data_IF_956649586995
#
_entry.id   IF_956649586995
#
_cell.length_a   1.000
_cell.length_b   1.000
_cell.length_c   1.000
_cell.angle_alpha   90.00
_cell.angle_beta   90.00
_cell.angle_gamma   90.00
#
_symmetry.space_group_name_H-M   'P 1'
#
loop_
_entity.id
_entity.type
_entity.pdbx_description
1 polymer ?
#
# COMPACT_ATOMS: atom_id res chain seq x y z
N UNK A 1 4.20 -22.67 -73.47
CA UNK A 1 5.15 -22.60 -72.35
C UNK A 1 5.60 -21.13 -71.85
N UNK A 2 5.50 -20.79 -70.38
CA UNK A 2 5.86 -19.15 -70.34
C UNK A 2 7.61 -19.55 -70.78
N UNK A 3 8.07 -18.25 -71.12
CA UNK A 3 9.33 -18.26 -72.09
C UNK A 3 10.25 -18.11 -70.32
N UNK A 4 11.30 -18.38 -70.55
CA UNK A 4 12.35 -18.62 -69.48
C UNK A 4 12.47 -17.47 -68.69
N UNK A 5 12.11 -15.92 -69.66
CA UNK A 5 12.35 -14.56 -68.76
C UNK A 5 11.43 -14.22 -68.06
N UNK A 6 10.09 -14.98 -68.30
CA UNK A 6 8.46 -15.23 -67.85
C UNK A 6 8.65 -16.10 -66.45
N UNK A 7 9.50 -16.60 -66.52
CA UNK A 7 9.62 -17.34 -65.21
C UNK A 7 10.55 -17.01 -64.45
N UNK A 8 11.62 -16.35 -64.80
CA UNK A 8 12.46 -15.86 -63.76
C UNK A 8 12.22 -14.56 -63.37
N UNK A 9 11.12 -13.70 -64.25
CA UNK A 9 10.56 -12.84 -63.30
C UNK A 9 9.39 -13.03 -62.19
N UNK A 10 8.44 -13.84 -62.42
CA UNK A 10 7.87 -14.74 -61.57
C UNK A 10 8.36 -15.26 -60.38
N UNK A 11 9.68 -15.87 -60.45
CA UNK A 11 10.21 -16.38 -59.65
C UNK A 11 10.82 -15.23 -58.71
N UNK A 12 11.38 -14.37 -58.80
CA UNK A 12 11.26 -13.18 -58.20
C UNK A 12 10.96 -12.62 -57.23
N UNK A 13 9.43 -11.94 -58.40
CA UNK A 13 8.38 -11.65 -57.45
C UNK A 13 7.95 -12.21 -56.23
N UNK A 14 7.62 -13.40 -56.25
CA UNK A 14 7.58 -14.34 -55.44
C UNK A 14 8.64 -14.27 -54.14
N UNK A 15 9.72 -14.09 -54.44
CA UNK A 15 11.19 -14.19 -53.27
C UNK A 15 10.86 -12.74 -53.20
N UNK A 16 10.69 -11.93 -53.64
CA UNK A 16 10.52 -10.86 -52.77
C UNK A 16 9.55 -10.57 -51.91
N UNK A 17 8.23 -11.08 -52.50
CA UNK A 17 7.16 -11.20 -51.37
C UNK A 17 7.16 -12.14 -50.39
N UNK A 18 7.55 -12.87 -50.30
CA UNK A 18 7.93 -14.12 -49.29
C UNK A 18 9.21 -13.27 -48.28
N UNK A 19 10.27 -12.26 -48.66
CA UNK A 19 10.98 -11.79 -47.87
C UNK A 19 9.86 -10.77 -47.12
N UNK A 20 9.47 -10.42 -47.32
CA UNK A 20 7.82 -8.98 -46.88
C UNK A 20 7.55 -9.69 -46.12
N UNK A 21 6.92 -10.93 -46.36
CA UNK A 21 5.88 -11.16 -45.62
C UNK A 21 6.97 -12.18 -44.08
N UNK A 22 8.50 -12.56 -44.37
CA UNK A 22 9.58 -13.10 -43.58
C UNK A 22 9.65 -12.08 -42.60
N UNK A 23 9.56 -11.06 -42.83
CA UNK A 23 10.06 -9.27 -42.18
C UNK A 23 8.61 -9.02 -41.73
N UNK A 24 7.77 -9.06 -41.76
CA UNK A 24 6.24 -8.62 -41.26
C UNK A 24 6.46 -9.78 -39.76
N UNK A 25 6.41 -11.32 -39.87
CA UNK A 25 6.36 -12.11 -39.32
C UNK A 25 7.26 -12.08 -38.63
N UNK A 26 8.74 -11.97 -38.67
CA UNK A 26 9.84 -11.28 -37.64
C UNK A 26 9.10 -10.22 -36.64
N UNK A 27 8.70 -8.96 -37.28
CA UNK A 27 8.52 -7.52 -36.61
C UNK A 27 7.14 -8.21 -35.15
N UNK A 28 6.39 -9.09 -35.71
CA UNK A 28 5.12 -9.08 -34.45
C UNK A 28 5.60 -10.34 -33.97
N UNK A 29 6.80 -11.16 -34.56
CA UNK A 29 6.71 -11.97 -33.23
C UNK A 29 7.89 -11.30 -32.10
N UNK A 30 9.09 -10.78 -32.63
CA UNK A 30 9.21 -9.81 -31.62
C UNK A 30 8.36 -8.58 -31.09
N UNK A 31 7.11 -8.22 -31.53
CA UNK A 31 6.30 -7.60 -30.63
C UNK A 31 5.72 -8.00 -29.88
N UNK A 32 5.10 -9.73 -29.93
CA UNK A 32 4.84 -10.87 -29.49
C UNK A 32 5.75 -11.10 -27.85
N UNK A 33 6.97 -11.10 -28.56
CA UNK A 33 8.35 -11.19 -27.43
C UNK A 33 8.44 -10.34 -25.93
N UNK A 34 8.01 -9.11 -26.92
CA UNK A 34 8.27 -7.71 -25.59
C UNK A 34 6.95 -7.75 -25.01
N UNK A 35 5.37 -8.39 -25.72
CA UNK A 35 4.60 -8.20 -24.92
C UNK A 35 4.59 -9.23 -23.42
N UNK A 36 5.30 -10.42 -23.97
CA UNK A 36 5.19 -11.86 -23.50
C UNK A 36 6.03 -11.38 -22.30
N UNK A 37 7.34 -10.71 -22.41
CA UNK A 37 8.48 -10.53 -21.38
C UNK A 37 7.73 -9.62 -20.44
N UNK A 38 6.70 -8.64 -20.52
CA UNK A 38 6.14 -7.67 -19.61
C UNK A 38 5.38 -8.38 -18.98
N UNK A 39 4.66 -8.95 -19.77
CA UNK A 39 3.46 -10.05 -19.00
C UNK A 39 4.07 -10.55 -17.62
N UNK A 40 5.44 -11.78 -18.09
CA UNK A 40 6.12 -12.58 -17.12
C UNK A 40 6.48 -11.41 -16.12
N UNK A 41 7.10 -10.34 -16.14
CA UNK A 41 7.32 -9.43 -15.38
C UNK A 41 6.70 -8.83 -14.65
N UNK A 42 5.42 -8.75 -15.05
CA UNK A 42 4.10 -8.28 -14.53
C UNK A 42 3.33 -9.76 -13.65
N UNK A 43 3.87 -11.21 -13.69
CA UNK A 43 2.89 -12.16 -12.93
C UNK A 43 4.01 -12.09 -12.21
N UNK A 44 5.37 -11.81 -12.15
CA UNK A 44 6.28 -12.02 -11.07
C UNK A 44 6.15 -11.11 -9.64
N UNK A 45 6.17 -9.80 -10.36
CA UNK A 45 6.12 -8.66 -9.40
C UNK A 45 4.41 -9.38 -8.81
N UNK A 46 3.52 -9.42 -8.88
CA UNK A 46 2.35 -10.60 -8.36
C UNK A 46 2.66 -11.28 -7.31
N UNK A 47 3.14 -12.03 -7.74
CA UNK A 47 3.81 -13.24 -7.28
C UNK A 47 4.84 -12.62 -5.84
N UNK A 48 5.36 -12.07 -6.20
CA UNK A 48 6.56 -11.51 -5.49
C UNK A 48 5.19 -10.30 -3.85
N UNK A 49 4.49 -9.45 -4.82
CA UNK A 49 3.81 -8.67 -3.62
C UNK A 49 2.92 -9.65 -2.84
N UNK A 50 2.26 -11.28 -3.41
CA UNK A 50 1.32 -12.25 -2.37
C UNK A 50 2.03 -12.59 -1.68
N UNK A 51 3.32 -12.98 -2.30
CA UNK A 51 4.37 -13.60 -1.09
C UNK A 51 4.80 -12.56 0.02
N UNK A 52 4.73 -11.41 0.03
CA UNK A 52 5.34 -10.12 0.72
C UNK A 52 3.73 -10.11 1.67
N UNK A 53 3.28 -9.89 1.17
CA UNK A 53 1.40 -9.99 1.96
C UNK A 53 1.22 -11.41 2.68
N UNK A 54 1.82 -12.28 2.60
CA UNK A 54 1.68 -13.34 3.66
C UNK A 54 2.41 -13.54 4.67
N UNK A 55 3.58 -13.14 4.68
CA UNK A 55 4.35 -12.72 5.43
C UNK A 55 4.13 -11.98 6.30
N UNK A 56 3.72 -10.50 6.08
CA UNK A 56 3.42 -9.67 6.71
C UNK A 56 2.05 -9.91 7.49
N UNK A 57 1.25 -10.70 7.08
CA UNK A 57 0.20 -10.95 7.72
C UNK A 57 0.07 -12.51 8.92
N UNK A 58 0.98 -13.18 8.30
CA UNK A 58 1.56 -14.33 9.32
C UNK A 58 2.48 -14.44 10.28
N UNK A 59 3.02 -12.71 10.61
CA UNK A 59 3.84 -12.70 11.94
C UNK A 59 2.89 -11.66 12.74
N UNK A 60 2.53 -10.87 12.49
CA UNK A 60 1.40 -10.79 13.63
C UNK A 60 0.23 -11.67 13.89
N UNK A 61 -0.65 -12.00 13.09
CA UNK A 61 -1.50 -13.23 14.12
C UNK A 61 -0.66 -14.59 14.06
N UNK A 62 0.96 -14.72 14.42
CA UNK A 62 1.26 -15.61 14.82
C UNK A 62 1.72 -14.98 16.31
N UNK A 63 2.14 -13.79 16.44
CA UNK A 63 2.13 -13.28 17.88
C UNK A 63 0.67 -13.26 18.56
N UNK A 64 -0.25 -12.57 17.82
CA UNK A 64 -1.81 -12.90 18.72
C UNK A 64 -2.05 -14.27 18.82
N UNK A 65 -1.77 -14.98 18.32
CA UNK A 65 -2.20 -16.71 18.87
C UNK A 65 -1.06 -17.16 20.33
N UNK A 66 -0.02 -16.19 19.78
CA UNK A 66 0.92 -16.92 20.95
C UNK A 66 0.36 -16.13 22.09
N UNK A 67 0.06 -14.86 22.30
CA UNK A 67 0.15 -13.68 23.33
C UNK A 67 -1.29 -14.64 24.23
N UNK A 68 -2.39 -14.78 22.91
CA UNK A 68 -3.92 -14.91 23.71
C UNK A 68 -3.69 -16.62 23.96
N UNK A 69 -2.62 -17.39 23.81
CA UNK A 69 -2.53 -18.90 23.89
C UNK A 69 -1.60 -18.70 25.96
N UNK A 70 -0.80 -17.58 25.41
CA UNK A 70 -0.17 -17.31 26.83
C UNK A 70 -1.70 -16.92 27.83
N UNK A 71 -2.03 -15.71 27.64
CA UNK A 71 -3.22 -16.05 28.40
C UNK A 71 -4.14 -17.18 28.78
N UNK A 72 -4.52 -17.82 27.48
CA UNK A 72 -5.06 -19.10 28.05
C UNK A 72 -4.99 -19.92 28.82
N UNK A 73 -3.37 -20.18 28.98
CA UNK A 73 -3.18 -21.34 29.96
C UNK A 73 -3.13 -20.37 31.26
N UNK A 74 -2.87 -19.51 31.58
CA UNK A 74 -2.66 -18.81 33.16
C UNK A 74 -1.52 -19.08 33.25
N UNK A 75 -0.25 -18.75 32.20
CA UNK A 75 0.81 -18.63 32.15
C UNK A 75 1.25 -17.44 32.25
N UNK A 76 0.09 -15.98 32.70
CA UNK A 76 0.96 -14.98 33.32
C UNK A 76 0.17 -14.62 34.72
N UNK A 77 1.00 -13.79 35.15
CA UNK A 77 0.70 -12.88 36.52
C UNK A 77 -0.29 -12.08 35.96
N UNK A 78 -1.46 -11.93 36.67
CA UNK A 78 -2.93 -11.21 36.82
C UNK A 78 -2.59 -9.87 36.20
N UNK A 79 -1.23 -8.74 37.16
CA UNK A 79 -0.58 -7.81 37.11
C UNK A 79 0.08 -7.41 35.70
N UNK A 80 0.29 -8.66 34.86
CA UNK A 80 0.50 -8.23 33.74
C UNK A 80 -0.50 -8.41 31.91
N UNK A 81 -1.44 -9.09 32.57
CA UNK A 81 -2.51 -8.92 32.03
C UNK A 81 -2.59 -8.23 30.99
N UNK A 82 -3.11 -6.73 31.18
CA UNK A 82 -3.11 -5.82 31.13
C UNK A 82 -2.21 -5.69 29.76
N UNK A 83 -0.94 -5.58 30.16
CA UNK A 83 0.39 -5.60 28.97
C UNK A 83 -0.15 -6.45 28.18
N UNK A 84 -0.31 -6.97 28.28
CA UNK A 84 -0.42 -8.58 26.99
C UNK A 84 -1.78 -8.03 26.18
N UNK A 85 -3.02 -7.47 26.95
CA UNK A 85 -4.28 -7.19 26.54
C UNK A 85 -3.43 -5.64 25.00
N UNK A 86 -2.69 -4.95 25.83
CA UNK A 86 -2.41 -3.52 25.22
C UNK A 86 -1.51 -4.40 23.82
N UNK A 87 -0.65 -5.67 23.85
CA UNK A 87 -0.15 -5.71 22.54
C UNK A 87 -0.73 -6.66 21.86
N UNK A 88 -1.41 -7.91 22.29
CA UNK A 88 -2.54 -8.34 21.29
C UNK A 88 -3.16 -7.07 20.43
N UNK A 89 -3.72 -5.82 20.83
CA UNK A 89 -4.27 -4.81 20.58
C UNK A 89 -3.57 -3.90 19.01
N UNK A 90 -2.27 -4.17 19.86
CA UNK A 90 -1.02 -3.90 18.72
C UNK A 90 -1.10 -4.08 17.45
N UNK A 91 -0.53 -5.21 17.69
CA UNK A 91 -0.80 -6.23 16.86
C UNK A 91 -2.21 -6.52 15.83
N UNK A 92 -3.10 -6.73 15.79
CA UNK A 92 -4.30 -6.61 15.26
C UNK A 92 -4.27 -5.56 14.92
N UNK A 93 -3.88 -4.47 15.44
CA UNK A 93 -4.53 -3.36 14.87
C UNK A 93 -3.47 -3.13 13.78
N UNK A 94 -1.87 -3.04 13.68
CA UNK A 94 -1.46 -2.88 12.73
C UNK A 94 -1.57 -3.90 11.77
N UNK A 95 -2.29 -5.11 11.75
CA UNK A 95 -2.72 -6.18 10.78
C UNK A 95 -3.74 -5.47 9.81
N UNK A 96 -4.58 -4.58 10.91
CA UNK A 96 -5.96 -4.51 9.82
C UNK A 96 -5.68 -3.02 9.24
N UNK A 97 -4.56 -2.33 9.32
CA UNK A 97 -3.97 -1.19 8.83
C UNK A 97 -2.99 -1.71 7.40
N UNK A 98 -2.47 -3.10 7.88
CA UNK A 98 -1.60 -3.69 6.72
C UNK A 98 -3.01 -4.16 5.27
N UNK A 99 -3.89 -4.38 5.65
CA UNK A 99 -5.10 -5.04 5.02
C UNK A 99 -5.50 -4.43 4.29
N UNK A 100 -6.27 -3.01 4.94
CA UNK A 100 -6.44 -1.88 4.40
C UNK A 100 -5.57 -1.49 3.56
N UNK A 101 -4.25 -1.37 3.46
CA UNK A 101 -3.57 -0.65 2.70
C UNK A 101 -3.44 -1.83 1.39
N UNK A 102 -3.62 -3.19 1.50
CA UNK A 102 -3.47 -3.43 0.29
C UNK A 102 -5.23 -3.48 -0.43
N UNK A 103 -5.90 -3.55 0.44
CA UNK A 103 -7.35 -3.14 -0.34
C UNK A 103 -7.56 -2.02 -0.59
N UNK A 104 -7.19 -1.40 -0.21
CA UNK A 104 -7.08 0.29 -1.06
C UNK A 104 -6.49 -0.06 -2.25
N UNK A 105 -4.95 -0.25 -2.16
CA UNK A 105 -4.25 -0.73 -3.35
C UNK A 105 -5.18 -0.83 -4.72
N UNK A 106 -5.79 -2.63 -4.45
CA UNK A 106 -6.57 -3.33 -5.84
C UNK A 106 -7.51 -2.83 -5.82
N UNK A 107 -8.45 -1.82 -4.91
CA UNK A 107 -9.46 -1.04 -5.47
C UNK A 107 -9.04 0.62 -5.97
N UNK A 108 -7.88 1.06 -6.24
CA UNK A 108 -7.35 1.76 -6.99
C UNK A 108 -7.03 1.61 -8.12
N UNK A 109 -6.13 0.19 -8.52
CA UNK A 109 -6.05 0.09 -9.29
C UNK A 109 -7.35 -0.31 -10.32
N UNK A 110 -8.17 -0.85 -9.68
CA UNK A 110 -9.67 -1.38 -10.14
C UNK A 110 -10.07 -0.05 -11.05
N UNK A 111 -10.03 0.84 -10.40
CA UNK A 111 -11.01 2.06 -10.71
C UNK A 111 -11.99 1.94 -9.39
N UNK A 112 -12.34 1.39 -8.38
CA UNK A 112 -13.49 0.74 -8.02
C UNK A 112 -13.29 1.39 -6.24
N UNK A 113 -12.99 3.16 -6.81
CA UNK A 113 -13.03 3.38 -4.91
C UNK A 113 -13.63 4.68 -4.85
N UNK A 114 -15.06 4.21 -4.42
CA UNK A 114 -16.07 5.70 -4.45
C UNK A 114 -15.64 6.24 -3.06
N UNK A 115 -15.54 7.49 -3.17
CA UNK A 115 -15.81 8.70 -1.96
C UNK A 115 -17.06 8.56 -0.93
N UNK A 116 -16.91 8.49 0.17
CA UNK A 116 -18.01 8.67 0.95
C UNK A 116 -17.74 9.73 1.85
N UNK A 117 -17.99 11.20 1.37
CA UNK A 117 -18.17 12.18 1.62
C UNK A 117 -19.17 12.87 3.16
N UNK A 118 -18.51 12.74 4.23
CA UNK A 118 -19.22 12.95 5.22
C UNK A 118 -18.38 14.33 6.29
N UNK A 119 -19.25 14.80 6.93
CA UNK A 119 -19.11 15.74 8.15
C UNK A 119 -17.89 14.95 8.74
N UNK A 120 -16.61 15.83 8.88
CA UNK A 120 -15.80 14.86 10.02
C UNK A 120 -14.98 15.92 10.95
N UNK A 121 -14.74 15.83 12.27
CA UNK A 121 -14.46 16.07 13.44
C UNK A 121 -12.57 16.01 13.40
N UNK A 122 -11.96 16.87 12.52
CA UNK A 122 -10.50 16.21 12.23
C UNK A 122 -9.75 16.37 13.83
N UNK A 123 -10.22 16.95 14.88
CA UNK A 123 -9.44 16.99 16.00
C UNK A 123 -9.93 15.53 16.43
N UNK A 124 -10.74 15.11 16.50
CA UNK A 124 -10.86 13.67 17.11
C UNK A 124 -10.46 12.70 16.43
N UNK A 125 -10.46 12.75 14.72
CA UNK A 125 -9.99 11.97 14.07
C UNK A 125 -8.08 11.84 14.37
N UNK A 126 -7.89 12.83 14.61
CA UNK A 126 -6.17 13.02 14.52
C UNK A 126 -5.99 12.37 16.16
N UNK A 127 -6.48 12.65 16.92
CA UNK A 127 -6.40 12.01 17.99
C UNK A 127 -6.54 10.57 18.55
N UNK A 128 -7.67 9.94 17.37
CA UNK A 128 -7.84 8.70 17.44
C UNK A 128 -6.50 8.13 17.10
N UNK A 129 -5.60 8.60 15.82
CA UNK A 129 -4.97 8.01 15.18
C UNK A 129 -3.60 8.46 16.45
N UNK A 130 -3.12 9.33 16.71
CA UNK A 130 -2.43 9.45 17.70
C UNK A 130 -2.46 8.37 18.73
N UNK A 131 -3.16 8.03 19.14
CA UNK A 131 -3.43 7.74 20.20
C UNK A 131 -3.05 5.28 19.83
N UNK A 132 -3.30 5.57 18.89
CA UNK A 132 -2.98 3.61 17.96
C UNK A 132 -1.38 4.08 18.07
N UNK A 133 -0.78 4.84 17.62
CA UNK A 133 0.80 5.10 17.64
C UNK A 133 1.41 4.98 18.08
N UNK A 134 1.09 5.86 19.86
CA UNK A 134 1.63 5.77 20.79
C UNK A 134 2.75 4.75 20.88
N UNK A 135 2.15 3.07 21.02
CA UNK A 135 2.67 2.08 21.78
C UNK A 135 4.08 2.34 20.62
N UNK A 136 3.90 2.21 18.78
CA UNK A 136 4.83 2.24 18.23
C UNK A 136 5.95 3.47 18.56
N UNK A 137 5.71 4.68 19.01
CA UNK A 137 6.67 5.51 18.94
C UNK A 137 7.72 5.42 20.65
N UNK A 138 6.85 4.89 21.64
CA UNK A 138 7.18 4.20 22.64
C UNK A 138 8.43 3.60 22.86
N UNK A 139 8.32 2.35 21.96
CA UNK A 139 8.69 1.10 21.13
C UNK A 139 10.11 1.61 20.45
N UNK A 140 10.05 2.02 19.98
CA UNK A 140 11.22 3.13 18.69
C UNK A 140 11.48 4.18 19.36
N UNK A 141 11.54 4.90 20.33
CA UNK A 141 12.07 5.72 21.43
C UNK A 141 12.31 6.96 20.91
N UNK A 142 10.93 7.16 20.13
CA UNK A 142 10.64 8.15 19.26
C UNK A 142 9.47 9.57 19.76
N UNK A 143 9.81 10.48 19.78
CA UNK A 143 8.87 11.78 20.90
C UNK A 143 8.24 11.70 19.69
N UNK A 144 7.08 12.24 20.16
CA UNK A 144 5.77 13.08 19.31
C UNK A 144 5.38 14.13 19.89
N UNK A 145 5.23 15.20 18.93
CA UNK A 145 4.56 16.41 19.31
C UNK A 145 2.90 16.73 17.91
N UNK A 146 2.13 17.15 18.77
CA UNK A 146 1.31 17.87 18.21
C UNK A 146 0.99 19.24 17.97
N UNK A 147 0.94 20.32 17.12
CA UNK A 147 0.43 21.08 17.01
C UNK A 147 -0.89 21.61 16.21
N UNK A 148 -1.84 21.85 16.72
CA UNK A 148 -3.61 22.04 16.50
C UNK A 148 -3.76 23.49 16.50
N UNK A 149 -3.67 24.05 15.41
CA UNK A 149 -4.03 25.19 15.74
C UNK A 149 -6.02 25.10 14.80
N UNK A 150 -6.29 24.03 14.21
CA UNK A 150 -8.04 23.83 14.74
C UNK A 150 -8.90 23.83 16.28
N UNK A 151 -9.94 25.29 15.31
CA UNK A 151 -11.02 24.85 16.59
C UNK A 151 -11.55 23.60 16.73
N UNK A 152 -11.61 23.46 18.11
CA UNK A 152 -12.36 21.62 18.66
C UNK A 152 -13.03 21.31 18.14
N UNK A 153 -14.49 22.04 17.75
CA UNK A 153 -15.76 21.69 17.07
C UNK A 153 -15.64 22.14 15.61
N UNK A 154 -14.22 22.20 15.08
CA UNK A 154 -13.87 22.77 13.62
C UNK A 154 -14.24 20.75 12.89
N UNK A 155 -15.78 21.50 11.97
CA UNK A 155 -15.97 19.80 10.78
C UNK A 155 -15.30 20.22 9.51
N UNK A 156 -14.65 19.27 8.65
CA UNK A 156 -14.70 19.19 7.25
C UNK A 156 -15.55 18.43 6.51
N UNK A 157 -15.90 18.41 5.16
CA UNK A 157 -16.70 17.36 4.32
C UNK A 157 -15.56 16.75 3.99
N UNK A 158 -15.39 15.62 4.32
CA UNK A 158 -14.02 14.67 3.21
C UNK A 158 -14.77 13.31 3.97
N UNK A 159 -14.11 12.51 3.68
CA UNK A 159 -14.06 10.96 3.81
C UNK A 159 -13.03 10.50 4.60
N UNK A 160 -13.56 10.08 5.82
CA UNK A 160 -13.18 9.72 6.83
C UNK A 160 -12.25 8.27 7.21
N UNK A 161 -12.90 7.68 6.46
CA UNK A 161 -11.63 6.60 6.17
C UNK A 161 -10.62 6.42 5.75
N UNK A 162 -10.34 7.50 4.37
CA UNK A 162 -9.52 7.79 3.70
C UNK A 162 -8.47 8.45 4.22
N UNK A 163 -9.17 9.66 5.10
CA UNK A 163 -8.13 10.22 5.68
C UNK A 163 -7.58 9.71 6.52
N UNK A 164 -8.33 8.99 7.44
CA UNK A 164 -7.84 8.28 8.77
C UNK A 164 -6.33 7.36 8.29
N UNK A 165 -6.58 6.84 7.16
CA UNK A 165 -5.27 5.71 6.44
C UNK A 165 -4.63 6.72 5.67
N UNK A 166 -4.35 7.74 5.17
CA UNK A 166 -3.85 8.79 4.44
C UNK A 166 -3.03 9.06 5.46
N UNK A 167 -3.73 9.54 7.10
CA UNK A 167 -3.06 10.04 7.85
C UNK A 167 -1.40 8.75 8.61
N UNK A 168 -2.25 7.89 8.95
CA UNK A 168 -1.71 6.56 8.99
C UNK A 168 -0.41 6.14 8.43
N UNK A 169 -1.11 6.14 7.11
CA UNK A 169 0.15 5.85 6.36
C UNK A 169 1.69 6.76 6.56
N UNK A 170 1.27 7.98 6.27
CA UNK A 170 2.09 8.86 6.72
C UNK A 170 3.13 9.22 8.02
N UNK A 171 2.55 8.72 9.00
CA UNK A 171 2.73 8.58 10.24
C UNK A 171 3.40 7.41 10.50
N UNK A 172 3.25 6.19 10.14
CA UNK A 172 4.02 4.94 10.37
C UNK A 172 5.18 4.74 9.34
N UNK A 173 5.54 5.43 8.19
CA UNK A 173 6.55 6.06 7.27
C UNK A 173 7.40 7.00 8.19
N UNK A 174 6.83 7.23 8.91
CA UNK A 174 7.42 8.66 9.78
C UNK A 174 8.40 8.54 11.15
N UNK A 175 7.57 7.95 11.56
CA UNK A 175 8.18 6.38 12.36
C UNK A 175 9.19 5.36 12.32
N UNK A 176 8.66 4.74 10.91
CA UNK A 176 9.77 3.79 10.30
C UNK A 176 10.91 4.16 9.99
N UNK A 177 10.85 5.65 9.50
CA UNK A 177 11.93 6.05 8.67
C UNK A 177 12.92 7.28 9.85
N UNK A 178 11.85 7.85 10.82
CA UNK A 178 13.51 8.49 11.54
C UNK A 178 14.37 7.49 12.75
N UNK A 179 14.58 8.91 12.89
CA UNK A 179 16.31 8.18 13.56
C UNK A 179 15.70 7.58 14.89
N UNK A 180 16.78 6.71 16.08
CA UNK A 180 16.27 7.10 17.62
C UNK A 180 16.39 8.02 18.01
N UNK A 181 15.37 8.14 18.89
CA UNK A 181 15.69 9.68 19.71
C UNK A 181 15.07 10.96 18.94
N UNK A 182 14.62 10.43 17.44
CA UNK A 182 13.99 11.37 17.01
C UNK A 182 13.06 11.82 17.42
N UNK A 183 11.83 12.77 16.73
CA UNK A 183 10.86 13.78 17.00
C UNK A 183 9.87 13.64 15.48
N UNK A 184 8.74 13.27 15.67
CA UNK A 184 7.47 13.35 14.99
C UNK A 184 6.45 14.48 15.23
N UNK A 185 6.37 15.20 14.41
CA UNK A 185 5.49 16.44 14.60
C UNK A 185 4.37 16.34 13.54
N UNK A 186 3.09 15.65 13.81
CA UNK A 186 1.44 16.95 13.31
C UNK A 186 1.93 18.01 13.33
N UNK A 187 0.83 18.76 12.68
CA UNK A 187 0.42 20.29 12.58
C UNK A 187 -0.40 20.18 11.57
N UNK A 188 -1.86 20.72 12.15
CA UNK A 188 -2.97 20.95 11.31
C UNK A 188 -3.70 22.18 11.87
N UNK A 189 -3.67 22.83 10.50
CA UNK A 189 -4.71 24.11 10.61
C UNK A 189 -5.06 24.66 9.29
N UNK A 190 -5.56 25.95 9.30
CA UNK A 190 -6.37 26.19 7.98
C UNK A 190 -5.67 26.90 7.19
N UNK A 191 -5.23 26.97 5.98
CA UNK A 191 -4.70 27.73 4.90
C UNK A 191 -5.76 27.88 3.56
N UNK A 192 -5.97 29.07 3.35
CA UNK A 192 -6.34 29.54 1.88
C UNK A 192 -7.83 28.76 2.15
N UNK A 193 -8.44 29.04 3.55
CA UNK A 193 -10.28 28.20 3.96
C UNK A 193 -9.79 26.39 3.54
N UNK A 194 -8.82 25.86 3.65
CA UNK A 194 -8.72 24.54 3.24
C UNK A 194 -7.98 24.06 4.10
N UNK A 195 -8.30 22.52 4.87
CA UNK A 195 -7.37 21.68 6.02
C UNK A 195 -6.02 21.67 5.44
N UNK A 196 -5.28 21.97 6.22
CA UNK A 196 -3.63 21.51 5.73
C UNK A 196 -3.19 20.24 7.09
N UNK A 197 -2.67 19.45 6.63
CA UNK A 197 -1.75 18.67 7.64
C UNK A 197 -0.97 17.91 7.14
N UNK A 198 0.08 18.17 8.02
CA UNK A 198 1.33 18.20 7.79
C UNK A 198 2.58 17.19 8.61
N UNK A 199 2.90 16.27 8.69
CA UNK A 199 3.82 15.47 8.96
C UNK A 199 4.77 15.61 9.08
N UNK A 200 5.91 15.83 9.74
CA UNK A 200 7.46 16.30 9.95
C UNK A 200 8.46 14.97 10.61
#
# INVERSE_FOLDING_TARGET
MLTDEQLLSEIKRRLDDNVTKLEEEKQLTSELNAVNEKLIASEKLKSNFLSNIRNEINNPISSILELSKNIAQGNIPAETMSSFAKLIYAEAFDLDFQLRNIFLSAEVEAGESPLMVISVKITSLLTSIIDQFNHRLEKKGISFNWINELDHDQVFKTDSEKLHLIISNLLANAIQFNNQNGIVTIESRIIDSQLSIKII
#
